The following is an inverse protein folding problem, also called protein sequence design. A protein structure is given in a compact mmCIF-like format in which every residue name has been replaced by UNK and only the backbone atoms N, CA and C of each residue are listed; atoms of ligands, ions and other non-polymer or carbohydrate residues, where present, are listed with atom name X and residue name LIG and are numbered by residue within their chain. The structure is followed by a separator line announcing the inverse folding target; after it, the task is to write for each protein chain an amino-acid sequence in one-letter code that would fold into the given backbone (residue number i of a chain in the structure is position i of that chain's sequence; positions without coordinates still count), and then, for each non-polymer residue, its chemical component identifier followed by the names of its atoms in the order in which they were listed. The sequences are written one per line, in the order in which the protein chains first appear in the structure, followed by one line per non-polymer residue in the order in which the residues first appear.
data_IF_864692636206
#
_entry.id   IF_864692636206
#
_cell.length_a   1.000
_cell.length_b   1.000
_cell.length_c   1.000
_cell.angle_alpha   90.00
_cell.angle_beta   90.00
_cell.angle_gamma   90.00
#
_symmetry.space_group_name_H-M   'P 1'
#
loop_
_entity.id
_entity.type
_entity.pdbx_description
1 polymer ?
#
# COMPACT_ATOMS: atom_id res chain seq x y z
N UNK A 1 0.71 20.81 -51.50
CA UNK A 1 0.64 19.59 -51.16
C UNK A 1 1.18 19.61 -49.78
N UNK A 2 -0.06 18.45 -49.32
CA UNK A 2 -0.10 18.63 -47.69
C UNK A 2 0.32 16.68 -47.69
N UNK A 3 1.46 16.75 -47.28
CA UNK A 3 1.98 15.06 -46.86
C UNK A 3 1.08 14.07 -45.99
N UNK A 4 0.50 13.28 -46.73
CA UNK A 4 -0.02 12.26 -45.93
C UNK A 4 1.19 11.74 -44.43
N UNK A 5 0.67 12.59 -43.55
CA UNK A 5 1.29 11.61 -42.50
C UNK A 5 0.49 10.30 -42.30
N UNK A 6 1.64 9.47 -41.95
CA UNK A 6 1.31 8.13 -41.90
C UNK A 6 0.21 8.07 -40.90
N UNK A 7 -0.56 7.18 -40.87
CA UNK A 7 -1.15 7.12 -39.65
C UNK A 7 -0.70 5.87 -38.80
N UNK A 8 0.15 6.25 -36.99
CA UNK A 8 0.68 5.08 -36.58
C UNK A 8 -0.56 3.85 -36.62
N UNK A 9 0.22 2.77 -36.85
CA UNK A 9 -0.87 1.24 -36.99
C UNK A 9 -1.51 1.45 -35.07
N UNK A 10 -2.74 1.79 -35.17
CA UNK A 10 -4.13 1.88 -34.65
C UNK A 10 -3.98 0.07 -34.27
N UNK A 11 -3.69 -0.05 -33.29
CA UNK A 11 -3.28 -1.17 -32.41
C UNK A 11 -4.88 -1.72 -32.24
N UNK A 12 -5.26 -2.55 -32.88
CA UNK A 12 -7.05 -2.75 -33.06
C UNK A 12 -7.42 -3.68 -31.71
N UNK A 13 -7.59 -2.91 -30.83
CA UNK A 13 -7.63 -2.79 -29.19
C UNK A 13 -8.74 -4.26 -29.42
N UNK A 14 -9.72 -3.87 -29.98
CA UNK A 14 -11.00 -5.00 -30.17
C UNK A 14 -10.69 -6.11 -30.51
N UNK A 15 -9.40 -6.87 -30.66
CA UNK A 15 -8.84 -7.84 -30.87
C UNK A 15 -8.04 -7.96 -29.45
N UNK A 16 -7.62 -7.30 -28.42
CA UNK A 16 -7.18 -7.52 -27.43
C UNK A 16 -7.69 -7.71 -26.71
N UNK A 17 -8.91 -7.11 -26.23
CA UNK A 17 -9.85 -7.33 -25.27
C UNK A 17 -10.92 -7.95 -25.11
N UNK A 18 -11.21 -8.68 -24.34
CA UNK A 18 -12.58 -9.81 -24.36
C UNK A 18 -13.99 -8.61 -24.86
N UNK A 19 -14.89 -9.79 -25.08
CA UNK A 19 -16.32 -8.88 -24.99
C UNK A 19 -16.62 -8.04 -23.54
N UNK A 20 -16.29 -8.57 -22.84
CA UNK A 20 -17.06 -8.28 -21.16
C UNK A 20 -16.15 -7.63 -20.62
N UNK A 21 -14.96 -6.83 -21.41
CA UNK A 21 -14.09 -5.61 -20.58
C UNK A 21 -14.56 -4.31 -21.97
N UNK A 22 -13.83 -3.86 -20.47
CA UNK A 22 -14.51 -2.30 -21.04
C UNK A 22 -13.22 -1.24 -20.98
N UNK A 23 -13.06 -0.42 -21.97
CA UNK A 23 -11.77 0.05 -22.64
C UNK A 23 -12.39 1.86 -22.73
N UNK A 24 -11.76 2.79 -22.48
CA UNK A 24 -11.98 3.83 -23.37
C UNK A 24 -10.30 5.08 -23.30
N UNK A 25 -10.45 5.37 -24.50
CA UNK A 25 -9.22 6.05 -24.70
C UNK A 25 -9.71 7.43 -25.33
N UNK A 26 -9.24 8.54 -24.52
CA UNK A 26 -9.86 10.36 -24.41
C UNK A 26 -8.31 10.80 -25.14
N UNK A 27 -8.59 11.64 -26.27
CA UNK A 27 -7.53 12.53 -26.40
C UNK A 27 -7.56 13.93 -24.91
N UNK A 28 -6.17 14.55 -25.12
CA UNK A 28 -6.08 15.46 -24.08
C UNK A 28 -7.56 16.49 -24.22
N UNK A 29 -8.22 17.06 -24.79
CA UNK A 29 -9.40 17.75 -24.86
C UNK A 29 -10.42 16.85 -24.52
N UNK A 30 -10.32 15.48 -23.56
CA UNK A 30 -11.56 15.02 -23.54
C UNK A 30 -12.43 14.65 -23.95
N UNK A 31 -12.05 14.18 -25.19
CA UNK A 31 -13.07 13.72 -27.14
C UNK A 31 -12.33 12.78 -26.58
N UNK A 32 -13.72 11.66 -26.66
CA UNK A 32 -13.35 10.45 -26.94
C UNK A 32 -13.28 9.80 -28.35
N UNK A 33 -11.60 9.10 -28.03
CA UNK A 33 -11.45 8.70 -29.77
C UNK A 33 -11.69 7.04 -29.81
N UNK A 34 -11.54 6.18 -28.35
CA UNK A 34 -11.99 4.84 -28.55
C UNK A 34 -12.96 4.69 -27.15
N UNK A 35 -14.13 3.62 -27.47
CA UNK A 35 -14.79 3.60 -25.95
C UNK A 35 -15.40 2.14 -26.79
N UNK A 36 -15.43 0.84 -25.60
CA UNK A 36 -16.01 -0.46 -25.77
C UNK A 36 -16.56 -0.84 -24.14
N UNK A 37 -17.70 -1.12 -24.23
CA UNK A 37 -18.59 -1.21 -22.65
C UNK A 37 -18.06 0.01 -21.74
N UNK A 38 -18.53 1.23 -21.86
CA UNK A 38 -17.32 2.33 -21.27
C UNK A 38 -17.97 2.71 -20.15
N UNK A 39 -19.97 2.63 -20.62
CA UNK A 39 -20.74 2.63 -19.30
C UNK A 39 -20.88 1.55 -18.52
N UNK A 40 -20.39 0.60 -19.03
CA UNK A 40 -20.48 -0.85 -18.05
C UNK A 40 -19.88 -0.57 -16.93
N UNK A 41 -20.29 -1.23 -15.55
CA UNK A 41 -20.26 -1.19 -14.18
C UNK A 41 -18.89 -2.63 -14.57
N UNK A 42 -17.84 -1.88 -13.72
CA UNK A 42 -16.44 -3.07 -13.98
C UNK A 42 -16.19 -3.19 -12.33
N UNK A 43 -15.49 -4.08 -11.69
CA UNK A 43 -15.22 -4.20 -10.69
C UNK A 43 -13.73 -3.66 -10.98
N UNK A 44 -12.78 -2.30 -10.25
CA UNK A 44 -11.93 -1.72 -10.24
C UNK A 44 -10.61 -2.23 -9.98
N UNK A 45 -10.80 -3.18 -9.04
CA UNK A 45 -9.63 -3.46 -8.38
C UNK A 45 -8.85 -2.72 -7.85
N UNK A 46 -7.53 -3.03 -8.23
CA UNK A 46 -6.19 -1.95 -7.62
C UNK A 46 -6.27 -0.74 -8.58
N UNK A 47 -7.25 -0.86 -9.41
CA UNK A 47 -6.96 1.03 -10.36
C UNK A 47 -7.49 1.72 -9.58
N UNK A 48 -8.64 1.39 -8.31
CA UNK A 48 -9.40 2.05 -7.53
C UNK A 48 -8.41 3.24 -6.52
N UNK A 49 -7.16 2.65 -6.82
CA UNK A 49 -5.70 3.06 -5.90
C UNK A 49 -5.51 4.55 -6.44
N UNK A 50 -5.65 4.35 -7.63
CA UNK A 50 -5.76 5.68 -8.60
C UNK A 50 -6.25 6.73 -8.10
N UNK A 51 -7.80 6.48 -7.79
CA UNK A 51 -8.49 7.42 -6.92
C UNK A 51 -8.05 7.95 -5.68
N UNK A 52 -7.99 6.81 -4.50
CA UNK A 52 -7.37 6.43 -2.91
C UNK A 52 -6.50 7.62 -3.39
N UNK A 53 -5.50 7.85 -4.62
CA UNK A 53 -4.01 8.68 -4.52
C UNK A 53 -4.21 10.01 -4.74
N UNK A 54 -5.54 10.40 -5.48
CA UNK A 54 -6.08 11.70 -5.78
C UNK A 54 -6.79 12.31 -4.35
N UNK A 55 -7.74 11.37 -3.99
CA UNK A 55 -7.97 11.91 -2.99
C UNK A 55 -7.36 12.35 -1.63
N UNK A 56 -6.25 11.46 -1.39
CA UNK A 56 -4.78 11.80 -0.70
C UNK A 56 -4.30 13.13 -0.90
N UNK A 57 -4.27 13.83 -2.41
CA UNK A 57 -3.16 14.82 -2.66
C UNK A 57 -4.04 15.38 -1.96
N UNK A 58 -5.55 15.86 -2.81
CA UNK A 58 -6.44 16.92 -2.96
C UNK A 58 -7.02 17.04 -1.12
N UNK A 59 -6.67 16.22 -0.22
CA UNK A 59 -7.07 16.45 1.06
C UNK A 59 -6.00 16.48 1.56
N UNK A 60 -4.28 15.97 1.99
CA UNK A 60 -3.32 16.23 2.40
C UNK A 60 -2.22 17.11 1.91
N UNK A 61 -2.31 17.21 0.65
CA UNK A 61 -1.49 18.03 -0.16
C UNK A 61 -0.41 17.17 -0.51
N UNK A 62 0.29 17.35 -1.72
CA UNK A 62 1.92 17.05 -2.09
C UNK A 62 2.96 16.80 -0.74
N UNK A 63 2.87 17.73 -0.11
CA UNK A 63 4.10 18.14 0.84
C UNK A 63 3.75 16.98 2.15
N UNK A 64 2.35 16.41 2.16
CA UNK A 64 2.48 15.82 3.68
C UNK A 64 3.43 14.74 4.00
N UNK A 65 3.02 14.39 4.93
CA UNK A 65 4.51 13.34 5.11
C UNK A 65 3.64 12.51 6.29
N UNK A 66 4.08 11.21 5.83
CA UNK A 66 3.42 10.71 7.46
C UNK A 66 4.07 9.92 8.29
N UNK A 67 3.75 9.69 9.55
CA UNK A 67 5.25 9.97 11.00
C UNK A 67 4.25 8.81 11.35
N UNK A 68 6.02 8.13 12.09
CA UNK A 68 6.19 7.31 13.27
C UNK A 68 6.70 7.96 14.17
N UNK A 69 6.24 8.16 15.55
CA UNK A 69 6.72 8.92 16.44
C UNK A 69 6.94 7.61 17.60
N UNK A 70 8.63 8.15 17.95
CA UNK A 70 8.95 7.61 18.93
C UNK A 70 9.42 8.20 19.90
N UNK A 71 9.34 7.70 21.40
CA UNK A 71 9.02 8.38 22.65
C UNK A 71 10.02 7.52 23.80
N UNK A 72 10.78 8.34 24.62
CA UNK A 72 10.87 7.39 25.64
C UNK A 72 10.76 7.92 27.20
N UNK A 73 10.49 7.52 28.22
CA UNK A 73 9.88 7.96 29.29
C UNK A 73 11.02 7.68 30.50
N UNK A 74 10.87 8.33 31.85
CA UNK A 74 12.06 8.32 32.44
C UNK A 74 12.09 6.57 33.26
N UNK A 75 11.08 5.54 32.51
CA UNK A 75 11.69 4.63 33.37
C UNK A 75 12.50 3.79 32.16
N UNK A 76 12.73 4.29 31.23
CA UNK A 76 13.74 3.84 29.84
C UNK A 76 12.55 2.81 29.05
N UNK A 77 11.20 3.24 29.14
CA UNK A 77 10.73 2.84 28.21
C UNK A 77 10.45 3.03 26.98
N UNK A 78 10.71 2.42 25.78
CA UNK A 78 10.36 2.91 24.22
C UNK A 78 9.02 3.28 23.82
N UNK A 79 8.65 4.00 23.47
CA UNK A 79 7.02 4.12 23.06
C UNK A 79 7.09 4.68 21.59
N UNK A 80 6.37 3.31 20.50
CA UNK A 80 6.67 3.98 19.11
C UNK A 80 5.14 3.97 18.79
N UNK A 81 4.54 5.02 18.73
CA UNK A 81 3.28 5.47 17.91
C UNK A 81 2.96 5.94 16.89
N UNK A 82 2.24 4.67 16.19
CA UNK A 82 1.90 4.85 14.53
C UNK A 82 0.86 6.24 14.47
N UNK A 83 1.10 6.65 12.73
CA UNK A 83 -0.09 7.26 12.38
C UNK A 83 -0.97 7.23 11.21
N UNK A 84 -0.46 6.15 10.78
CA UNK A 84 -0.86 5.40 9.56
C UNK A 84 0.42 5.94 8.45
N UNK A 85 1.67 5.38 8.64
CA UNK A 85 2.67 5.50 7.59
C UNK A 85 2.40 4.10 6.98
N UNK A 86 1.67 4.16 5.65
CA UNK A 86 1.92 2.91 4.52
C UNK A 86 3.41 2.28 4.41
N UNK A 87 4.38 3.11 4.58
CA UNK A 87 5.34 2.77 3.93
C UNK A 87 6.72 2.32 5.39
N UNK A 88 6.39 1.65 6.15
CA UNK A 88 6.72 1.16 7.64
C UNK A 88 7.09 0.08 7.33
N UNK A 89 8.42 -0.49 6.70
CA UNK A 89 8.72 -1.60 6.24
C UNK A 89 9.88 -2.33 6.71
N UNK A 90 10.63 -3.46 7.06
CA UNK A 90 11.38 -4.25 7.49
C UNK A 90 12.54 -3.24 7.62
N UNK A 91 12.95 -2.86 6.02
CA UNK A 91 14.20 -2.26 5.54
C UNK A 91 14.81 -1.12 6.93
N UNK A 92 13.11 -0.28 6.65
CA UNK A 92 13.06 1.08 7.70
C UNK A 92 13.35 1.05 8.82
N UNK A 93 12.77 0.43 9.65
CA UNK A 93 12.54 -0.12 10.87
C UNK A 93 13.82 -0.86 11.54
N UNK A 94 15.02 -1.71 10.27
CA UNK A 94 16.27 -1.71 10.61
C UNK A 94 17.04 -0.36 10.42
N UNK A 95 16.85 0.70 10.51
CA UNK A 95 17.70 1.53 9.83
C UNK A 95 17.24 2.87 11.16
N UNK A 96 16.25 2.59 11.72
CA UNK A 96 15.66 3.77 12.42
C UNK A 96 15.94 2.96 14.18
N UNK A 97 16.16 1.49 13.86
CA UNK A 97 16.95 0.56 15.25
C UNK A 97 17.93 1.17 15.22
N UNK A 98 18.82 1.32 14.06
CA UNK A 98 20.54 1.77 14.52
C UNK A 98 20.31 3.31 14.97
N UNK A 99 19.53 3.95 14.13
CA UNK A 99 20.05 5.35 14.85
C UNK A 99 19.67 4.96 16.50
N UNK A 100 18.18 4.63 16.86
CA UNK A 100 17.91 4.41 18.15
C UNK A 100 18.83 4.08 19.01
N UNK A 101 19.72 3.14 18.37
CA UNK A 101 20.81 1.97 19.43
C UNK A 101 21.99 2.96 19.97
N UNK A 102 22.32 3.81 18.61
CA UNK A 102 23.38 5.07 18.96
C UNK A 102 22.37 6.07 20.02
N UNK A 103 21.46 6.27 19.98
CA UNK A 103 20.98 7.51 21.17
C UNK A 103 20.42 7.35 22.47
N UNK A 104 20.00 5.28 22.79
CA UNK A 104 19.17 4.37 23.99
C UNK A 104 20.37 3.80 24.02
N UNK A 105 20.88 3.91 25.45
CA UNK A 105 22.02 2.81 25.71
C UNK A 105 20.96 1.47 26.31
N UNK A 106 19.44 1.78 26.96
CA UNK A 106 19.25 0.66 27.05
C UNK A 106 17.33 0.92 26.87
N UNK A 107 16.65 0.15 26.44
CA UNK A 107 15.26 -0.16 26.61
C UNK A 107 14.69 -1.14 27.43
N UNK A 108 13.81 -0.97 28.68
CA UNK A 108 13.08 -1.59 29.64
C UNK A 108 12.01 -2.19 29.05
N UNK A 109 11.26 -1.44 28.28
CA UNK A 109 9.41 -2.05 27.69
C UNK A 109 9.75 -1.35 26.26
N UNK A 110 8.99 -2.26 25.22
CA UNK A 110 8.74 -2.04 23.81
C UNK A 110 7.24 -1.57 24.06
N UNK A 111 6.86 -0.32 24.05
CA UNK A 111 4.94 -0.39 24.30
C UNK A 111 5.02 0.14 22.49
N UNK A 112 4.11 -0.27 21.85
CA UNK A 112 3.57 -0.47 20.33
C UNK A 112 2.04 0.42 20.80
N UNK A 113 1.74 1.88 20.25
CA UNK A 113 0.62 2.38 20.54
C UNK A 113 0.21 2.81 19.18
N UNK A 114 -1.30 2.42 18.83
CA UNK A 114 -1.61 2.07 17.52
C UNK A 114 -3.00 2.81 17.55
N UNK A 115 -3.41 3.76 19.34
CA UNK A 115 -5.18 4.41 19.36
C UNK A 115 -5.25 5.36 18.64
N UNK A 116 -4.29 5.58 17.88
CA UNK A 116 -4.68 6.96 16.72
C UNK A 116 -5.43 6.62 16.36
N UNK A 117 -5.77 5.63 15.20
CA UNK A 117 -6.81 4.93 14.51
C UNK A 117 -7.83 4.51 15.51
N UNK A 118 -8.80 4.41 14.71
CA UNK A 118 -10.21 3.53 14.78
C UNK A 118 -10.06 2.31 15.01
N UNK A 119 -9.94 1.46 16.48
CA UNK A 119 -10.06 -0.31 16.69
C UNK A 119 -10.85 -0.71 15.97
N UNK A 120 -11.76 -0.34 15.33
CA UNK A 120 -12.91 -0.76 14.69
C UNK A 120 -12.92 -0.64 13.27
N UNK A 121 -11.66 -0.10 12.96
CA UNK A 121 -11.86 0.67 11.13
C UNK A 121 -12.06 -1.33 10.58
N UNK A 122 -12.16 -1.13 9.55
CA UNK A 122 -12.40 -2.39 8.63
C UNK A 122 -12.70 -1.96 7.25
N UNK A 123 -11.46 -2.53 6.46
CA UNK A 123 -11.47 -2.25 4.94
C UNK A 123 -13.00 -3.18 4.27
N UNK A 124 -13.82 -2.38 3.77
CA UNK A 124 -14.86 -3.25 3.70
C UNK A 124 -14.42 -4.72 2.40
N UNK A 125 -15.14 -5.71 2.73
CA UNK A 125 -14.67 -7.25 2.08
C UNK A 125 -13.49 -7.85 2.24
N UNK A 126 -13.14 -7.51 3.46
CA UNK A 126 -11.91 -8.13 4.38
C UNK A 126 -12.06 -9.32 4.60
N UNK A 127 -11.82 -10.43 4.84
CA UNK A 127 -12.13 -11.70 5.53
C UNK A 127 -11.58 -11.91 6.56
N UNK A 128 -12.32 -11.88 7.65
CA UNK A 128 -11.21 -12.56 8.77
C UNK A 128 -10.56 -14.23 8.79
N UNK A 129 -8.95 -14.38 9.08
CA UNK A 129 -8.61 -15.49 9.50
C UNK A 129 -8.15 -15.79 7.94
N UNK A 130 -8.12 -15.12 7.00
CA UNK A 130 -7.85 -15.46 5.64
C UNK A 130 -6.02 -15.01 5.68
N UNK A 131 -5.48 -16.06 4.85
CA UNK A 131 -4.13 -15.41 4.40
C UNK A 131 -3.66 -15.12 3.74
N UNK A 132 -4.67 -14.21 2.78
CA UNK A 132 -4.61 -13.48 1.54
C UNK A 132 -4.15 -12.12 2.58
N UNK A 133 -2.77 -11.45 1.61
CA UNK A 133 -2.42 -10.20 2.23
C UNK A 133 -3.10 -8.98 2.28
N UNK A 134 -4.19 -9.34 1.53
CA UNK A 134 -4.98 -7.98 1.20
C UNK A 134 -6.10 -7.88 2.46
N UNK A 135 -6.40 -8.76 3.21
CA UNK A 135 -6.99 -9.09 4.07
C UNK A 135 -6.53 -8.89 5.48
N UNK A 136 -5.32 -8.26 5.24
CA UNK A 136 -4.65 -8.29 6.66
C UNK A 136 -5.40 -7.01 7.54
N UNK A 137 -5.14 -6.63 8.75
CA UNK A 137 -5.90 -5.59 9.74
C UNK A 137 -5.33 -4.19 9.23
N UNK A 138 -5.94 -2.95 8.77
CA UNK A 138 -5.67 -2.10 9.21
C UNK A 138 -5.62 -1.44 10.21
N UNK A 139 -4.44 -0.32 10.68
CA UNK A 139 -4.18 0.23 12.08
C UNK A 139 -3.30 1.45 11.67
N UNK A 140 -3.09 2.27 12.63
CA UNK A 140 -1.98 3.42 12.51
C UNK A 140 -0.84 2.77 12.67
N UNK A 141 -0.36 2.02 13.11
CA UNK A 141 1.05 1.09 13.06
C UNK A 141 1.52 0.13 12.72
N UNK A 142 1.46 -0.02 11.40
CA UNK A 142 1.72 -1.14 10.46
C UNK A 142 3.00 -1.52 10.06
N UNK A 143 3.63 -2.61 10.22
CA UNK A 143 5.05 -3.00 9.74
C UNK A 143 4.67 -3.75 8.26
N UNK A 144 5.30 -4.04 7.50
CA UNK A 144 5.16 -4.87 6.00
C UNK A 144 3.35 -4.49 5.59
N UNK A 145 2.85 -3.53 5.86
CA UNK A 145 1.56 -4.11 5.56
C UNK A 145 0.45 -4.84 6.49
N UNK A 146 1.16 -4.81 7.81
CA UNK A 146 0.83 -6.32 8.49
C UNK A 146 0.41 -7.96 7.87
N UNK A 147 1.55 -7.84 7.41
CA UNK A 147 1.82 -9.24 6.57
C UNK A 147 3.05 -9.64 7.14
N UNK A 148 3.19 -10.70 7.12
CA UNK A 148 4.28 -11.69 7.21
C UNK A 148 4.31 -12.68 6.30
N UNK A 149 5.51 -13.21 5.53
CA UNK A 149 5.89 -13.70 4.39
C UNK A 149 6.63 -15.20 4.99
N UNK A 150 5.22 -16.12 5.17
CA UNK A 150 6.08 -17.36 5.58
C UNK A 150 6.25 -18.44 4.42
N UNK A 151 7.06 -19.45 4.54
CA UNK A 151 7.37 -20.65 3.72
C UNK A 151 7.73 -22.13 4.38
N UNK A 152 7.15 -22.95 4.39
CA UNK A 152 7.46 -24.19 4.66
C UNK A 152 8.88 -24.86 3.92
N UNK A 153 9.50 -25.29 4.64
CA UNK A 153 11.42 -25.86 3.96
C UNK A 153 11.65 -26.90 5.00
N UNK A 154 11.69 -28.13 4.68
CA UNK A 154 11.88 -29.81 5.19
C UNK A 154 10.94 -29.35 6.55
N UNK A 155 9.89 -29.52 6.14
CA UNK A 155 8.65 -29.37 7.45
C UNK A 155 8.78 -28.40 8.79
N UNK A 156 9.39 -27.36 8.52
CA UNK A 156 9.86 -26.24 9.05
C UNK A 156 9.42 -25.29 8.80
N UNK A 157 8.44 -23.79 9.14
CA UNK A 157 8.12 -22.67 8.91
C UNK A 157 9.24 -21.46 8.85
N UNK A 158 9.65 -20.74 7.74
CA UNK A 158 10.99 -20.05 7.49
C UNK A 158 10.43 -19.21 7.24
N UNK A 159 10.58 -17.81 7.51
CA UNK A 159 10.77 -16.31 6.14
C UNK A 159 10.98 -16.62 5.10
N UNK A 160 9.88 -16.28 4.18
CA UNK A 160 9.56 -15.70 3.21
C UNK A 160 10.57 -14.73 2.27
N UNK A 161 10.92 -13.67 3.40
CA UNK A 161 11.89 -12.66 3.01
C UNK A 161 13.14 -12.56 4.12
N UNK A 162 13.82 -11.91 3.69
CA UNK A 162 15.12 -12.39 4.20
C UNK A 162 15.21 -11.83 5.85
N UNK A 163 14.53 -9.73 5.37
CA UNK A 163 14.80 -8.91 6.17
C UNK A 163 13.56 -9.38 7.11
N UNK A 164 13.15 -10.13 7.31
CA UNK A 164 11.45 -10.07 8.17
C UNK A 164 11.98 -12.05 9.11
N UNK A 165 12.36 -11.87 9.83
CA UNK A 165 12.89 -13.29 10.22
C UNK A 165 11.17 -13.40 11.56
N UNK A 166 11.68 -15.25 11.07
CA UNK A 166 9.96 -15.51 12.07
C UNK A 166 10.84 -15.87 13.48
N UNK A 167 9.79 -15.44 14.12
CA UNK A 167 10.37 -15.58 15.75
C UNK A 167 10.13 -17.14 16.32
#
# INVERSE_FOLDING_TARGET
SCGEEGAAPFIDVDQMIGPDDAAAVFAPDCRVMYAKNADRMQIPASTLKVLTALCALERLGPDFRFETRFYRNDKNDLIIKGYGDPLLISEQVAEIAKILAGRIAQVRHLILDDTWADPEIRIPGTRARSLQPYDAPAGALCVNFNTVAAQRRNNTWVSAEPQTPLL
#
